data_IF_184442152530
#
_entry.id   IF_184442152530
#
_cell.length_a   1.000
_cell.length_b   1.000
_cell.length_c   1.000
_cell.angle_alpha   90.00
_cell.angle_beta   90.00
_cell.angle_gamma   90.00
#
_symmetry.space_group_name_H-M   'P 1'
#
loop_
_entity.id
_entity.type
_entity.pdbx_description
1 polymer ?
#
# COMPACT_ATOMS: atom_id res chain seq x y z
N UNK A 1 -6.99 12.23 -26.46
CA UNK A 1 -7.55 12.61 -24.74
C UNK A 1 -6.93 11.86 -23.92
N UNK A 2 -7.73 10.24 -24.42
CA UNK A 2 -7.30 9.09 -23.34
C UNK A 2 -6.23 8.83 -23.06
N UNK A 3 -4.90 8.75 -23.32
CA UNK A 3 -3.60 8.61 -22.76
C UNK A 3 -3.51 9.40 -21.45
N UNK A 4 -3.93 10.84 -21.95
CA UNK A 4 -3.38 11.52 -20.26
C UNK A 4 -3.92 11.52 -19.40
N UNK A 5 -5.45 10.90 -19.57
CA UNK A 5 -6.75 10.75 -18.35
C UNK A 5 -6.06 9.06 -17.57
N UNK A 6 -5.69 8.38 -18.66
CA UNK A 6 -5.14 7.38 -18.28
C UNK A 6 -3.90 6.97 -17.74
N UNK A 7 -3.10 7.92 -17.55
CA UNK A 7 -1.65 7.92 -16.74
C UNK A 7 -1.99 8.98 -15.46
N UNK A 8 -3.39 9.82 -15.51
CA UNK A 8 -3.36 10.66 -14.08
C UNK A 8 -3.70 9.96 -13.43
N UNK A 9 -5.52 8.99 -13.80
CA UNK A 9 -5.54 8.02 -13.09
C UNK A 9 -4.83 6.83 -12.24
N UNK A 10 -4.32 6.22 -13.43
CA UNK A 10 -3.27 5.42 -13.29
C UNK A 10 -2.22 6.02 -11.83
N UNK A 11 -1.68 6.63 -12.00
CA UNK A 11 -0.88 7.76 -11.08
C UNK A 11 -1.47 7.56 -9.69
N UNK A 12 -2.75 8.02 -9.89
CA UNK A 12 -3.76 8.50 -8.80
C UNK A 12 -3.67 7.04 -7.93
N UNK A 13 -4.31 6.27 -8.70
CA UNK A 13 -4.19 4.82 -7.74
C UNK A 13 -3.22 4.24 -7.57
N UNK A 14 -2.06 4.49 -8.03
CA UNK A 14 -0.72 3.86 -7.15
C UNK A 14 0.06 4.73 -6.21
N UNK A 15 -0.44 6.47 -6.04
CA UNK A 15 -0.22 6.99 -4.99
C UNK A 15 -1.41 6.47 -4.07
N UNK A 16 -2.67 6.13 -3.79
CA UNK A 16 -3.35 5.65 -3.12
C UNK A 16 -3.02 4.44 -2.69
N UNK A 17 -2.87 3.27 -3.40
CA UNK A 17 -2.11 2.36 -2.82
C UNK A 17 -0.80 2.60 -2.10
N UNK A 18 0.16 3.23 -2.36
CA UNK A 18 0.85 3.63 -1.62
C UNK A 18 1.08 4.19 -0.03
N UNK A 19 -0.13 4.85 -0.31
CA UNK A 19 -0.77 5.64 1.19
C UNK A 19 -1.63 4.78 2.12
N UNK A 20 -1.66 3.71 1.31
CA UNK A 20 -2.82 2.68 2.35
C UNK A 20 -1.56 2.11 2.81
N UNK A 21 -0.84 1.50 1.98
CA UNK A 21 -0.08 0.68 2.60
C UNK A 21 0.97 1.38 4.01
N UNK A 22 1.47 2.57 3.42
CA UNK A 22 1.90 3.32 4.51
C UNK A 22 1.45 3.35 5.90
N UNK A 23 -0.08 3.80 5.64
CA UNK A 23 -1.28 4.43 6.69
C UNK A 23 -0.81 2.83 7.63
N UNK A 24 -1.04 1.77 7.12
CA UNK A 24 -1.19 0.21 7.73
C UNK A 24 0.24 -0.08 8.30
N UNK A 25 1.18 0.52 7.70
CA UNK A 25 2.82 0.12 8.48
C UNK A 25 2.70 1.33 9.53
N UNK A 26 2.24 2.55 9.60
CA UNK A 26 2.05 3.01 10.70
C UNK A 26 1.29 2.93 11.71
N UNK A 27 0.13 2.50 11.92
CA UNK A 27 -0.86 1.52 12.66
C UNK A 27 -0.32 0.58 13.17
N UNK A 28 0.19 -0.06 13.01
CA UNK A 28 0.77 -1.47 12.65
C UNK A 28 1.65 -1.19 13.96
N UNK A 29 2.66 -0.30 13.55
CA UNK A 29 3.82 0.05 14.16
C UNK A 29 3.18 0.76 15.89
N UNK A 30 2.70 1.28 15.78
CA UNK A 30 1.80 2.20 16.57
C UNK A 30 0.98 1.03 17.65
N UNK A 31 0.04 0.33 17.08
CA UNK A 31 -0.11 -1.30 17.87
C UNK A 31 0.72 -1.82 18.59
N UNK A 32 1.85 -2.34 17.93
CA UNK A 32 3.50 -2.87 18.41
C UNK A 32 3.70 -1.90 19.81
N UNK A 33 3.68 -0.92 19.93
CA UNK A 33 4.20 -0.40 20.57
C UNK A 33 3.76 -0.15 22.15
N UNK A 34 2.45 -0.48 22.06
CA UNK A 34 1.38 -0.60 23.14
C UNK A 34 2.05 -1.50 24.26
N UNK A 35 1.97 -2.63 23.50
CA UNK A 35 2.14 -3.90 24.02
C UNK A 35 3.59 -3.80 24.71
N UNK A 36 4.27 -3.48 23.94
CA UNK A 36 6.04 -3.56 23.79
C UNK A 36 5.94 -2.84 25.11
N UNK A 37 5.28 -1.15 25.43
CA UNK A 37 5.67 -0.73 26.64
C UNK A 37 4.70 -1.35 27.86
N UNK A 38 3.66 -2.00 27.63
CA UNK A 38 3.02 -2.76 28.63
C UNK A 38 3.91 -4.01 29.71
N UNK A 39 4.42 -4.91 28.46
CA UNK A 39 5.55 -6.01 28.35
C UNK A 39 6.77 -5.32 29.66
N UNK A 40 7.46 -4.44 29.28
CA UNK A 40 8.52 -3.70 29.95
C UNK A 40 8.04 -3.53 31.59
N UNK A 41 7.01 -3.14 31.47
CA UNK A 41 6.15 -2.62 32.77
C UNK A 41 5.24 -3.70 34.16
N UNK A 42 5.36 -4.64 33.28
CA UNK A 42 4.43 -5.46 34.12
C UNK A 42 4.54 -7.17 33.68
N UNK A 43 5.92 -7.69 33.37
CA UNK A 43 6.44 -9.17 32.73
C UNK A 43 6.13 -9.73 31.48
N UNK A 44 6.15 -10.11 30.86
CA UNK A 44 5.88 -10.79 30.20
C UNK A 44 4.75 -11.37 29.63
N UNK A 45 4.38 -10.87 28.43
CA UNK A 45 2.98 -10.60 27.70
C UNK A 45 3.88 -10.92 26.53
N UNK A 46 3.26 -12.21 25.73
CA UNK A 46 4.06 -12.06 24.20
C UNK A 46 2.77 -11.46 23.11
N UNK A 47 3.23 -10.05 22.87
CA UNK A 47 2.17 -9.85 22.44
C UNK A 47 3.03 -8.78 20.93
N UNK A 48 3.49 -9.45 20.19
CA UNK A 48 4.46 -10.03 19.07
C UNK A 48 2.96 -9.69 17.67
N UNK A 49 2.82 -8.03 17.63
CA UNK A 49 2.02 -7.44 16.50
C UNK A 49 2.35 -8.35 15.40
N UNK A 50 0.84 -9.26 14.82
CA UNK A 50 0.91 -9.81 13.44
C UNK A 50 0.72 -8.11 12.37
N UNK A 51 1.66 -7.84 12.04
CA UNK A 51 1.92 -7.46 10.94
C UNK A 51 0.69 -7.52 9.31
N UNK A 52 0.30 -7.10 9.20
CA UNK A 52 -0.77 -7.53 8.09
C UNK A 52 0.34 -7.47 6.87
N UNK A 53 0.41 -8.42 5.46
CA UNK A 53 1.07 -8.69 4.24
C UNK A 53 0.60 -7.59 3.31
N UNK A 54 1.76 -7.75 2.13
CA UNK A 54 1.13 -6.89 1.40
C UNK A 54 0.06 -6.95 0.32
N UNK A 55 -0.36 -8.49 0.86
CA UNK A 55 -1.55 -9.06 0.15
C UNK A 55 -2.97 -9.21 0.86
N UNK A 56 -2.88 -8.92 1.78
CA UNK A 56 -3.60 -8.94 2.93
C UNK A 56 -5.03 -7.76 3.16
N UNK A 57 -4.40 -6.44 2.56
CA UNK A 57 -4.85 -5.24 2.09
C UNK A 57 -5.68 -5.40 0.51
N UNK A 58 -6.79 -5.98 0.18
CA UNK A 58 -7.74 -5.63 -0.76
C UNK A 58 -6.94 -4.62 -1.78
N UNK A 59 -7.54 -3.12 -0.84
CA UNK A 59 -6.80 -1.82 -1.62
C UNK A 59 -5.74 -1.54 -2.64
N UNK A 60 -4.73 -2.14 -0.66
CA UNK A 60 -3.33 -1.66 -1.48
C UNK A 60 -2.68 -2.74 -3.08
N UNK A 61 -3.11 -4.10 -3.18
CA UNK A 61 -3.14 -4.35 -4.10
C UNK A 61 -3.84 -4.50 -5.38
N UNK A 62 -4.75 -4.12 -4.91
CA UNK A 62 -5.83 -3.70 -6.24
C UNK A 62 -5.70 -2.05 -6.25
N UNK A 63 -5.65 -1.26 -6.02
CA UNK A 63 -5.10 -0.32 -6.79
C UNK A 63 -3.85 -0.03 -7.49
N UNK A 64 -2.51 -1.22 -6.81
CA UNK A 64 -1.18 -0.89 -7.22
C UNK A 64 -1.44 -1.50 -8.48
N UNK A 65 -2.70 -3.18 -8.70
CA UNK A 65 -2.74 -3.21 -10.16
C UNK A 65 -3.51 -2.70 -11.10
N UNK A 66 -4.23 -1.74 -10.80
CA UNK A 66 -5.08 -1.15 -11.45
C UNK A 66 -4.36 0.03 -11.97
N UNK A 67 -4.15 0.82 -10.86
CA UNK A 67 -2.85 1.74 -10.93
C UNK A 67 -1.87 1.43 -12.41
N UNK A 68 -1.29 0.53 -12.17
CA UNK A 68 -0.39 -0.04 -13.06
C UNK A 68 -0.91 -0.34 -14.56
N UNK A 69 -1.71 -1.09 -14.40
CA UNK A 69 -2.24 -1.18 -16.06
C UNK A 69 -2.70 0.24 -16.59
N UNK A 70 -3.31 1.17 -15.92
CA UNK A 70 -3.79 2.11 -16.44
C UNK A 70 -2.42 3.37 -16.73
N UNK A 71 -1.68 3.33 -16.36
CA UNK A 71 -0.35 3.61 -16.63
C UNK A 71 0.31 3.22 -18.18
N UNK A 72 0.52 1.76 -17.83
CA UNK A 72 0.72 1.02 -18.70
C UNK A 72 -0.08 1.16 -20.38
N UNK A 73 -1.56 1.00 -19.89
CA UNK A 73 -2.05 1.40 -21.20
C UNK A 73 -2.03 3.21 -21.89
N UNK A 74 -1.45 3.76 -20.55
CA UNK A 74 -1.61 5.02 -20.81
C UNK A 74 -0.49 5.77 -21.83
N UNK A 75 1.06 5.19 -21.49
CA UNK A 75 1.91 4.96 -22.30
C UNK A 75 1.54 4.84 -24.05
N UNK A 76 1.91 5.33 -24.89
CA UNK A 76 1.85 5.17 -26.48
C UNK A 76 2.82 3.92 -26.25
N UNK A 77 2.44 2.49 -26.98
CA UNK A 77 2.86 1.79 -27.74
C UNK A 77 3.69 2.34 -28.73
N UNK A 78 5.08 2.65 -28.56
CA UNK A 78 5.86 3.29 -29.85
C UNK A 78 5.98 1.72 -30.89
N UNK A 79 4.96 2.51 -31.78
CA UNK A 79 5.19 1.36 -32.93
C UNK A 79 6.49 1.92 -33.79
N UNK A 80 7.33 1.39 -33.40
CA UNK A 80 8.85 1.44 -34.00
C UNK A 80 9.32 0.47 -33.90
N UNK A 81 9.35 -0.38 -34.94
CA UNK A 81 10.17 -1.71 -35.15
C UNK A 81 9.09 -2.89 -35.47
#
# INVERSE_FOLDING_TARGET
>A
MGNRLNKIIGTVFLLASGAYYTAERIGAKIAAAIPAAGSAARGSYDATPSNPTFFENFFVWFFMLVGFVLLTFGFPKDKDG
#
